data_IF_437473339636
#
_entry.id   IF_437473339636
#
_cell.length_a   1.000
_cell.length_b   1.000
_cell.length_c   1.000
_cell.angle_alpha   90.00
_cell.angle_beta   90.00
_cell.angle_gamma   90.00
#
_symmetry.space_group_name_H-M   'P 1'
#
loop_
_entity.id
_entity.type
_entity.pdbx_description
1 polymer ?
#
# COMPACT_ATOMS: atom_id res chain seq x y z
N UNK A 1 -7.10 18.31 10.24
CA UNK A 1 -7.23 16.61 10.21
C UNK A 1 -5.81 16.30 9.83
N UNK A 2 -4.77 15.29 10.61
CA UNK A 2 -3.62 14.97 11.17
C UNK A 2 -3.15 14.18 9.86
N UNK A 3 -1.85 14.36 9.72
CA UNK A 3 -1.17 13.55 8.69
C UNK A 3 -1.36 11.72 8.68
N UNK A 4 -2.39 11.66 9.48
CA UNK A 4 -2.90 10.15 9.77
C UNK A 4 -4.07 9.78 9.30
N UNK A 5 -5.05 11.02 9.02
CA UNK A 5 -6.61 11.28 8.78
C UNK A 5 -6.33 10.36 7.02
N UNK A 6 -5.06 11.11 6.35
CA UNK A 6 -5.33 10.82 4.70
C UNK A 6 -4.92 9.77 4.60
N UNK A 7 -3.80 9.15 5.55
CA UNK A 7 -3.91 7.67 5.24
C UNK A 7 -4.72 6.97 5.46
N UNK A 8 -5.51 7.19 6.54
CA UNK A 8 -6.64 6.63 6.60
C UNK A 8 -7.54 6.58 5.34
N UNK A 9 -7.42 7.74 4.40
CA UNK A 9 -7.95 7.64 2.85
C UNK A 9 -7.50 6.91 2.19
N UNK A 10 -6.47 6.89 1.99
CA UNK A 10 -5.38 5.85 1.23
C UNK A 10 -5.60 3.99 1.70
N UNK A 11 -5.70 4.19 2.62
CA UNK A 11 -5.93 2.82 3.18
C UNK A 11 -7.59 2.25 3.68
N UNK A 12 -8.46 3.28 3.40
CA UNK A 12 -9.97 2.95 3.47
C UNK A 12 -10.25 2.56 1.86
N UNK A 13 -9.88 3.66 1.00
CA UNK A 13 -10.26 3.26 -0.72
C UNK A 13 -9.85 1.65 -1.04
N UNK A 14 -8.63 1.13 -0.36
CA UNK A 14 -7.82 -0.53 -0.98
C UNK A 14 -9.14 -1.01 0.11
N UNK A 15 -9.23 -1.36 1.11
CA UNK A 15 -9.84 -2.15 1.96
C UNK A 15 -12.14 -1.88 1.33
N UNK A 16 -12.31 -1.15 1.09
CA UNK A 16 -14.12 -1.22 0.71
C UNK A 16 -13.66 -1.93 -0.60
N UNK A 17 -12.74 -1.92 -1.99
CA UNK A 17 -12.81 -2.75 -2.73
C UNK A 17 -12.34 -4.58 -2.28
N UNK A 18 -11.74 -5.31 -1.10
CA UNK A 18 -11.82 -6.36 -0.82
C UNK A 18 -12.90 -7.19 0.01
N UNK A 19 -14.14 -5.63 0.14
CA UNK A 19 -15.13 -6.33 1.42
C UNK A 19 -16.53 -6.79 0.31
N UNK A 20 -16.36 -5.83 -0.65
CA UNK A 20 -17.91 -6.19 -1.65
C UNK A 20 -17.36 -7.82 -2.47
N UNK A 21 -16.23 -8.05 -2.12
CA UNK A 21 -15.96 -9.90 -3.10
C UNK A 21 -16.77 -11.12 -2.16
N UNK A 22 -17.08 -11.09 -0.83
CA UNK A 22 -17.68 -11.63 -0.18
C UNK A 22 -18.72 -12.43 -0.52
N UNK A 23 -19.56 -11.79 -1.33
CA UNK A 23 -20.71 -12.35 -1.75
C UNK A 23 -21.15 -13.18 -2.85
N UNK A 24 -20.13 -13.38 -3.64
CA UNK A 24 -20.67 -14.15 -4.96
C UNK A 24 -19.70 -14.77 -5.49
N UNK A 25 -19.02 -15.89 -5.21
CA UNK A 25 -17.89 -16.86 -5.66
C UNK A 25 -17.89 -17.99 -5.03
N UNK A 26 -18.86 -18.91 -5.70
CA UNK A 26 -19.39 -20.02 -5.03
C UNK A 26 -18.73 -21.37 -6.30
N UNK A 27 -18.39 -20.96 -7.47
CA UNK A 27 -17.47 -21.69 -8.51
C UNK A 27 -16.05 -21.62 -8.84
N UNK A 28 -15.50 -21.88 -8.31
CA UNK A 28 -14.09 -22.57 -8.58
C UNK A 28 -12.95 -22.42 -7.59
N UNK A 29 -12.85 -23.46 -7.09
CA UNK A 29 -11.32 -23.52 -5.62
C UNK A 29 -9.75 -22.72 -6.15
N UNK A 30 -9.95 -23.19 -7.33
CA UNK A 30 -8.59 -23.05 -7.96
C UNK A 30 -8.69 -21.35 -7.94
N UNK A 31 -9.50 -20.68 -8.52
CA UNK A 31 -9.22 -19.38 -8.85
C UNK A 31 -9.48 -18.66 -7.45
N UNK A 32 -9.77 -19.46 -6.09
CA UNK A 32 -9.81 -18.87 -4.97
C UNK A 32 -8.21 -19.08 -4.57
N UNK A 33 -7.70 -20.02 -4.95
CA UNK A 33 -6.45 -20.10 -4.16
C UNK A 33 -5.37 -18.93 -4.53
N UNK A 34 -5.14 -18.91 -5.86
CA UNK A 34 -4.43 -17.60 -6.71
C UNK A 34 -4.90 -16.46 -5.99
N UNK A 35 -5.99 -16.10 -6.06
CA UNK A 35 -6.86 -14.40 -5.47
C UNK A 35 -6.27 -14.80 -3.51
N UNK A 36 -6.27 -15.89 -2.94
CA UNK A 36 -5.92 -15.58 -2.01
C UNK A 36 -4.56 -15.58 -1.68
N UNK A 37 -3.75 -15.81 -2.11
CA UNK A 37 -2.70 -15.32 -2.56
C UNK A 37 -1.92 -14.02 -2.75
N UNK A 38 -2.75 -13.82 -4.13
CA UNK A 38 -2.72 -12.43 -4.13
C UNK A 38 -3.27 -11.46 -3.02
N UNK A 39 -3.85 -11.67 -2.36
CA UNK A 39 -4.66 -10.96 -1.30
C UNK A 39 -3.52 -10.52 -0.44
N UNK A 40 -2.70 -11.63 0.10
CA UNK A 40 -1.90 -11.92 1.08
C UNK A 40 -0.88 -10.99 0.70
N UNK A 41 -0.05 -11.42 -0.25
CA UNK A 41 1.14 -10.23 -0.91
C UNK A 41 0.51 -9.08 -0.55
N UNK A 42 -0.51 -8.37 -1.72
CA UNK A 42 -1.18 -7.13 -0.99
C UNK A 42 -1.26 -6.58 0.35
N UNK A 43 -1.65 -7.28 1.37
CA UNK A 43 -1.67 -6.86 2.58
C UNK A 43 0.11 -6.84 3.49
N UNK A 44 0.70 -7.52 3.13
CA UNK A 44 2.35 -7.90 3.11
C UNK A 44 2.69 -6.29 2.51
N UNK A 45 2.62 -6.00 1.36
CA UNK A 45 2.96 -4.87 1.00
C UNK A 45 2.57 -3.64 1.27
N UNK A 46 1.25 -3.65 1.81
CA UNK A 46 0.67 -2.82 2.60
C UNK A 46 1.76 -2.44 4.15
N UNK A 47 1.80 -3.46 4.64
CA UNK A 47 2.06 -3.75 6.04
C UNK A 47 3.52 -3.18 5.65
N UNK A 48 4.47 -3.41 4.90
CA UNK A 48 5.85 -2.50 4.48
C UNK A 48 5.93 -1.39 4.52
N UNK A 49 4.84 -0.74 3.55
CA UNK A 49 4.67 0.64 3.26
C UNK A 49 4.33 1.45 4.20
N UNK A 50 3.65 0.93 5.36
CA UNK A 50 3.21 1.57 6.46
C UNK A 50 4.37 1.84 7.67
N UNK A 51 5.02 0.80 7.48
CA UNK A 51 6.45 0.81 8.09
C UNK A 51 7.52 1.82 8.15
N UNK A 52 7.95 1.59 6.56
CA UNK A 52 8.51 2.59 6.30
C UNK A 52 8.16 3.83 6.12
N UNK A 53 6.95 4.48 5.89
CA UNK A 53 6.45 5.64 6.16
C UNK A 53 6.46 5.90 7.29
N UNK A 54 6.23 5.17 8.57
CA UNK A 54 6.65 5.51 9.88
C UNK A 54 7.91 6.01 10.10
N UNK A 55 9.21 4.82 9.38
CA UNK A 55 10.74 5.37 9.60
C UNK A 55 11.05 6.42 8.79
N UNK A 56 10.20 7.09 7.53
CA UNK A 56 10.04 7.93 7.39
C UNK A 56 9.84 9.39 8.08
N UNK A 57 8.89 9.34 8.65
CA UNK A 57 8.71 10.44 9.70
C UNK A 57 9.66 10.68 10.87
N UNK A 58 9.74 9.41 11.21
CA UNK A 58 10.92 9.68 12.06
C UNK A 58 12.06 10.48 11.49
N UNK A 59 12.58 9.97 10.97
CA UNK A 59 13.80 10.65 10.04
C UNK A 59 13.36 11.93 9.55
N UNK A 60 12.19 12.08 9.07
CA UNK A 60 11.84 13.79 8.51
C UNK A 60 11.59 14.53 10.32
N UNK A 61 11.53 14.36 10.88
CA UNK A 61 11.61 14.83 12.21
C UNK A 61 12.76 14.98 12.87
N UNK A 62 13.69 14.18 12.87
CA UNK A 62 14.87 14.03 13.12
C UNK A 62 15.71 15.10 12.43
N UNK A 63 15.55 15.48 10.94
CA UNK A 63 16.30 16.33 10.62
C UNK A 63 16.13 17.54 10.53
N UNK A 64 14.66 17.97 10.50
CA UNK A 64 13.83 19.32 10.80
C UNK A 64 14.03 19.63 12.33
N UNK A 65 13.79 18.82 13.56
CA UNK A 65 13.97 19.24 14.74
C UNK A 65 15.05 18.93 15.25
N UNK A 66 15.83 18.04 15.31
CA UNK A 66 17.15 17.59 16.22
C UNK A 66 18.33 18.13 15.44
N UNK A 67 18.19 17.98 14.05
CA UNK A 67 19.86 18.57 13.33
C UNK A 67 19.58 19.62 12.93
N UNK A 68 18.03 20.80 13.22
CA UNK A 68 17.66 21.83 12.45
C UNK A 68 18.02 22.40 11.25
N UNK A 69 17.90 21.29 10.28
CA UNK A 69 17.55 21.49 8.83
C UNK A 69 16.78 22.90 8.49
N UNK A 70 16.44 23.27 7.84
CA UNK A 70 15.51 24.72 7.37
C UNK A 70 14.61 23.77 6.78
N UNK A 71 14.82 23.15 5.64
CA UNK A 71 13.69 22.19 4.93
C UNK A 71 14.61 20.67 4.41
N UNK A 72 13.22 20.16 4.46
CA UNK A 72 13.48 18.32 4.07
C UNK A 72 12.84 18.12 2.18
N UNK A 73 13.86 17.74 1.43
CA UNK A 73 13.41 17.94 0.16
C UNK A 73 13.25 16.22 -0.43
N UNK A 74 12.56 15.39 -1.32
CA UNK A 74 12.94 14.31 -1.62
C UNK A 74 14.83 14.35 -2.13
N UNK A 75 15.27 14.84 -2.32
CA UNK A 75 16.97 14.42 -2.40
C UNK A 75 17.53 14.18 -1.50
N UNK A 76 17.46 14.76 -0.20
CA UNK A 76 18.00 14.10 0.91
C UNK A 76 18.56 12.58 0.88
N UNK A 77 20.21 12.32 1.18
CA UNK A 77 20.58 11.21 0.77
C UNK A 77 19.40 10.29 2.11
N UNK A 78 19.43 10.75 3.54
CA UNK A 78 19.05 9.87 4.78
C UNK A 78 17.37 9.44 4.37
N UNK A 79 16.72 10.25 3.34
CA UNK A 79 14.97 9.88 3.29
C UNK A 79 14.70 9.34 1.80
N UNK A 80 15.56 9.28 0.95
CA UNK A 80 15.42 9.10 -0.28
C UNK A 80 15.14 7.50 -0.51
N UNK A 81 16.30 6.76 -0.35
CA UNK A 81 15.99 5.29 -0.30
C UNK A 81 14.50 4.91 0.34
N UNK A 82 14.39 5.09 1.67
CA UNK A 82 12.93 5.60 1.81
C UNK A 82 11.76 5.74 1.48
N UNK A 83 11.84 6.70 0.21
CA UNK A 83 10.52 7.70 -0.26
C UNK A 83 10.67 6.63 -2.02
N UNK A 84 11.79 5.87 -2.11
CA UNK A 84 12.15 5.01 -3.64
C UNK A 84 11.36 3.70 -3.21
N UNK A 85 11.55 3.11 -1.97
CA UNK A 85 10.72 2.11 -1.12
C UNK A 85 9.56 1.82 -1.12
N UNK A 86 8.98 2.88 -0.86
CA UNK A 86 7.54 3.54 -0.95
C UNK A 86 6.64 3.24 -1.85
N UNK A 87 7.25 4.06 -2.72
CA UNK A 87 6.77 4.07 -4.39
C UNK A 87 7.09 2.73 -5.20
N UNK A 88 7.58 1.86 -4.19
CA UNK A 88 7.70 0.79 -4.89
C UNK A 88 7.10 -0.43 -4.52
N UNK A 89 6.92 0.02 -3.10
CA UNK A 89 5.45 -1.12 -2.60
C UNK A 89 4.12 -0.78 -3.27
N UNK A 90 3.62 0.26 -3.30
CA UNK A 90 2.97 1.01 -4.17
C UNK A 90 2.45 0.42 -5.54
N UNK A 91 3.73 0.63 -6.51
CA UNK A 91 3.70 0.19 -7.54
C UNK A 91 2.90 -1.19 -7.77
N UNK A 92 3.94 -2.10 -6.74
CA UNK A 92 3.86 -3.16 -6.66
C UNK A 92 1.99 -3.99 -6.01
N UNK A 93 1.38 -3.12 -5.35
CA UNK A 93 -0.14 -3.29 -4.70
C UNK A 93 -0.51 -3.41 -5.99
N UNK A 94 -0.70 -1.50 -7.03
CA UNK A 94 -1.54 -1.25 -7.35
C UNK A 94 -1.11 -2.74 -9.01
N UNK A 95 -0.63 -3.24 -8.99
CA UNK A 95 0.15 -3.88 -9.93
C UNK A 95 -0.90 -5.63 -9.61
N UNK A 96 -0.50 -5.83 -8.74
CA UNK A 96 -1.17 -7.26 -7.94
C UNK A 96 -2.88 -6.54 -7.68
N UNK A 97 -3.28 -5.59 -7.38
CA UNK A 97 -4.54 -5.02 -7.61
C UNK A 97 -5.31 -5.44 -8.71
N UNK A 98 -4.93 -4.98 -9.81
CA UNK A 98 -4.78 -4.96 -11.00
C UNK A 98 -5.55 -6.68 -11.24
N UNK A 99 -4.43 -7.18 -11.28
CA UNK A 99 -4.47 -8.74 -11.73
C UNK A 99 -5.55 -8.96 -10.67
N UNK A 100 -5.94 -9.34 -9.28
CA UNK A 100 -6.83 -9.26 -8.80
C UNK A 100 -8.32 -8.93 -9.01
N UNK A 101 -8.56 -7.57 -10.08
CA UNK A 101 -9.59 -6.99 -10.66
C UNK A 101 -9.88 -8.00 -12.09
N UNK A 102 -8.89 -8.09 -12.69
CA UNK A 102 -9.04 -9.15 -13.92
C UNK A 102 -9.72 -10.19 -13.69
N UNK A 103 -8.80 -10.78 -12.81
CA UNK A 103 -9.50 -12.85 -12.27
C UNK A 103 -11.44 -11.87 -12.28
N UNK A 104 -11.47 -11.38 -11.79
CA UNK A 104 -12.92 -10.74 -11.24
C UNK A 104 -13.89 -10.22 -12.57
N UNK A 105 -13.23 -10.00 -13.34
CA UNK A 105 -13.87 -9.51 -14.72
C UNK A 105 -14.05 -11.50 -15.88
N UNK A 106 -13.02 -12.17 -15.72
CA UNK A 106 -13.53 -13.52 -16.40
C UNK A 106 -14.61 -14.56 -15.83
N UNK A 107 -15.00 -13.63 -14.64
CA UNK A 107 -15.98 -14.71 -13.91
C UNK A 107 -17.43 -13.89 -14.28
N UNK A 108 -17.43 -12.99 -14.81
CA UNK A 108 -18.76 -12.35 -15.11
C UNK A 108 -19.24 -12.26 -16.85
N UNK A 109 -18.91 -13.00 -17.74
CA UNK A 109 -19.20 -13.32 -18.62
C UNK A 109 -19.42 -15.08 -18.91
#
# INVERSE_FOLDING_TARGET
MAFIDRMQDFFGKSLDASKDFLGKAKDKAKDLTEMGVLKVEILQLEKMAAKTIGILGAQVYKLLVDEDHASVTKKNAEIKDLLDEIESAKNKIIQKEEALKSYKETENK
#
